data_IF_193821578509
#
_entry.id   IF_193821578509
#
_cell.length_a   1.000
_cell.length_b   1.000
_cell.length_c   1.000
_cell.angle_alpha   90.00
_cell.angle_beta   90.00
_cell.angle_gamma   90.00
#
_symmetry.space_group_name_H-M   'P 1'
#
loop_
_entity.id
_entity.type
_entity.pdbx_description
1 polymer ?
#
# COMPACT_ATOMS: atom_id res chain seq x y z
N UNK A 1 29.37 16.37 -10.66
CA UNK A 1 29.05 15.65 -12.10
C UNK A 1 29.08 14.42 -11.91
N UNK A 2 27.61 13.92 -11.68
CA UNK A 2 27.13 12.60 -11.47
C UNK A 2 27.45 11.96 -13.38
N UNK A 3 27.85 11.55 -13.71
CA UNK A 3 28.27 11.20 -14.98
C UNK A 3 27.51 9.46 -15.04
N UNK A 4 27.31 9.19 -14.44
CA UNK A 4 26.64 7.77 -13.89
C UNK A 4 24.99 7.47 -14.74
N UNK A 5 25.21 7.90 -15.84
CA UNK A 5 24.62 7.92 -17.21
C UNK A 5 24.67 5.60 -17.56
N UNK A 6 24.49 5.28 -16.79
CA UNK A 6 24.42 3.92 -16.27
C UNK A 6 22.72 3.42 -16.50
N UNK A 7 22.56 2.73 -17.67
CA UNK A 7 21.01 2.56 -17.73
C UNK A 7 20.25 2.08 -16.24
N UNK A 8 19.33 3.19 -15.72
CA UNK A 8 19.11 2.97 -14.55
C UNK A 8 18.27 1.35 -14.26
N UNK A 9 18.86 0.69 -14.16
CA UNK A 9 17.96 -0.87 -14.20
C UNK A 9 17.11 -0.94 -13.35
N UNK A 10 15.96 -0.27 -13.85
CA UNK A 10 14.67 -0.49 -13.27
C UNK A 10 13.93 -1.83 -12.57
N UNK A 11 14.13 -2.54 -13.36
CA UNK A 11 14.06 -3.88 -12.81
C UNK A 11 14.70 -4.05 -11.07
N UNK A 12 16.15 -3.44 -10.72
CA UNK A 12 16.84 -3.46 -9.06
C UNK A 12 15.53 -2.49 -8.39
N UNK A 13 15.20 -1.70 -8.79
CA UNK A 13 14.72 -0.40 -8.17
C UNK A 13 13.05 -1.01 -7.91
N UNK A 14 12.32 -1.30 -9.27
CA UNK A 14 11.26 -2.56 -8.40
C UNK A 14 11.58 -3.63 -7.72
N UNK A 15 12.15 -4.26 -7.42
CA UNK A 15 12.80 -5.35 -6.98
C UNK A 15 13.00 -4.47 -5.26
N UNK A 16 13.50 -3.92 -4.92
CA UNK A 16 13.86 -3.08 -3.68
C UNK A 16 12.56 -2.38 -3.24
N UNK A 17 11.48 -1.75 -4.07
CA UNK A 17 10.19 -1.23 -3.69
C UNK A 17 8.93 -2.70 -3.18
N UNK A 18 9.21 -3.82 -3.94
CA UNK A 18 8.53 -4.67 -3.43
C UNK A 18 9.12 -5.59 -1.77
N UNK A 19 10.20 -4.60 -1.72
CA UNK A 19 10.53 -4.85 0.08
C UNK A 19 9.82 -4.29 0.79
N UNK A 20 9.18 -3.21 0.70
CA UNK A 20 7.94 -2.82 1.44
C UNK A 20 6.89 -3.53 2.17
N UNK A 21 6.30 -4.55 1.33
CA UNK A 21 5.52 -5.72 1.45
C UNK A 21 6.02 -7.01 2.46
N UNK A 22 7.10 -7.79 2.42
CA UNK A 22 7.55 -8.03 3.55
C UNK A 22 8.01 -7.05 4.81
N UNK A 23 8.32 -6.12 4.89
CA UNK A 23 8.84 -5.10 6.35
C UNK A 23 7.53 -5.28 7.00
N UNK A 24 6.22 -4.29 5.68
CA UNK A 24 5.04 -4.62 6.34
C UNK A 24 4.59 -5.63 6.67
N UNK A 25 4.15 -6.90 6.99
CA UNK A 25 4.11 -7.92 7.12
C UNK A 25 4.63 -8.36 8.59
N UNK A 26 5.96 -8.49 8.53
CA UNK A 26 6.65 -8.42 9.76
C UNK A 26 6.54 -7.30 10.79
N UNK A 27 6.40 -6.06 10.73
CA UNK A 27 5.44 -4.84 10.90
C UNK A 27 3.84 -5.32 11.84
N UNK A 28 3.68 -5.85 10.77
CA UNK A 28 2.30 -5.85 11.32
C UNK A 28 1.93 -6.94 12.05
N UNK A 29 2.59 -7.69 12.07
CA UNK A 29 2.66 -9.33 13.07
C UNK A 29 2.88 -9.22 14.70
N UNK A 30 4.33 -7.85 14.70
CA UNK A 30 4.80 -7.46 15.35
C UNK A 30 3.86 -6.60 16.20
N UNK A 31 3.14 -5.73 15.67
CA UNK A 31 2.05 -4.76 16.31
C UNK A 31 0.61 -5.42 16.74
N UNK A 32 0.24 -6.52 15.60
CA UNK A 32 -0.64 -7.76 16.73
C UNK A 32 -0.21 -8.00 17.69
N UNK A 33 0.83 -8.45 17.93
CA UNK A 33 0.68 -9.36 18.89
C UNK A 33 1.03 -7.94 20.43
N UNK A 34 1.58 -6.57 20.03
CA UNK A 34 1.42 -6.15 21.21
C UNK A 34 0.10 -5.17 21.47
N UNK A 35 -0.59 -5.11 20.40
CA UNK A 35 -2.31 -4.45 20.52
C UNK A 35 -3.14 -5.58 21.19
N UNK A 36 -2.69 -6.94 20.47
CA UNK A 36 -3.77 -7.76 21.65
C UNK A 36 -3.68 -8.42 22.92
N UNK A 37 -1.78 -8.90 23.19
CA UNK A 37 -1.25 -9.65 24.21
C UNK A 37 -0.63 -8.75 25.22
N UNK A 38 0.17 -7.48 24.43
CA UNK A 38 1.03 -6.31 25.32
C UNK A 38 0.03 -5.23 26.40
N UNK A 39 -1.17 -4.72 25.76
CA UNK A 39 -1.73 -3.96 25.68
C UNK A 39 -3.49 -4.25 26.50
N UNK A 40 -3.71 -3.13 27.38
CA UNK A 40 -5.26 -3.72 27.91
C UNK A 40 -6.33 -3.62 27.19
N UNK A 41 -7.38 -4.72 26.69
CA UNK A 41 -8.60 -4.60 25.70
C UNK A 41 -9.05 -4.18 26.33
N UNK A 42 -10.07 -3.72 25.90
CA UNK A 42 -11.15 -2.88 26.01
C UNK A 42 -12.33 -4.12 26.82
N UNK A 43 -13.04 -3.65 27.63
CA UNK A 43 -13.99 -4.97 28.00
C UNK A 43 -15.19 -5.36 26.77
N UNK A 44 -15.38 -6.67 26.75
CA UNK A 44 -16.10 -6.79 25.30
C UNK A 44 -17.40 -6.63 25.38
N UNK A 45 -17.87 -6.19 26.67
CA UNK A 45 -19.44 -5.93 26.51
C UNK A 45 -19.40 -4.48 26.25
N UNK A 46 -18.30 -3.34 26.43
CA UNK A 46 -18.84 -2.15 25.97
C UNK A 46 -18.40 -2.20 24.88
N UNK A 47 -17.25 -2.98 24.05
CA UNK A 47 -16.22 -2.75 22.80
C UNK A 47 -16.40 -4.34 22.03
N UNK A 48 -17.49 -4.98 21.56
CA UNK A 48 -17.36 -6.13 20.38
C UNK A 48 -16.57 -5.73 19.02
N UNK A 49 -15.96 -7.06 19.22
CA UNK A 49 -14.85 -6.90 17.62
C UNK A 49 -13.66 -6.36 17.57
N UNK A 50 -13.19 -5.78 18.91
CA UNK A 50 -12.11 -4.83 18.85
C UNK A 50 -10.82 -5.78 18.31
N UNK A 51 -10.51 -7.31 18.14
CA UNK A 51 -9.18 -7.76 17.52
C UNK A 51 -9.47 -8.18 16.01
N UNK A 52 -10.87 -8.10 15.69
CA UNK A 52 -11.65 -7.70 14.43
C UNK A 52 -11.04 -6.33 13.46
N UNK A 53 -11.32 -5.29 14.42
CA UNK A 53 -10.54 -4.00 14.10
C UNK A 53 -8.92 -3.74 14.00
N UNK A 54 -8.74 -4.57 14.95
CA UNK A 54 -6.96 -4.62 15.03
C UNK A 54 -6.37 -5.33 13.45
N UNK A 55 -7.07 -6.63 12.91
CA UNK A 55 -6.99 -7.35 12.57
C UNK A 55 -6.98 -6.46 10.94
N UNK A 56 -7.96 -5.71 10.78
CA UNK A 56 -8.71 -4.97 9.35
C UNK A 56 -7.09 -3.82 9.41
N UNK A 57 -7.38 -3.25 9.98
CA UNK A 57 -5.82 -2.14 10.01
C UNK A 57 -4.97 -3.09 9.94
N UNK A 58 -4.38 -4.03 10.22
CA UNK A 58 -3.07 -4.46 9.31
C UNK A 58 -2.95 -4.96 8.12
N UNK A 59 -4.28 -5.83 8.08
CA UNK A 59 -4.54 -6.30 6.36
C UNK A 59 -4.74 -5.07 5.48
N UNK A 60 -5.15 -3.75 6.13
CA UNK A 60 -5.32 -2.88 5.24
C UNK A 60 -4.36 -1.94 5.15
N UNK A 61 -3.01 -2.35 5.84
CA UNK A 61 -1.57 -1.43 5.48
C UNK A 61 -1.39 -2.70 4.31
N UNK A 62 -1.12 -4.07 4.83
CA UNK A 62 -0.11 -5.07 4.07
C UNK A 62 -1.22 -4.28 2.23
N UNK A 63 -2.35 -4.33 2.36
CA UNK A 63 -2.69 -3.89 0.74
C UNK A 63 -2.42 -2.87 -0.14
N UNK A 64 -2.55 -1.59 0.78
CA UNK A 64 -1.73 -0.61 0.54
C UNK A 64 -0.23 -0.63 0.47
N UNK A 65 0.64 -1.42 0.55
CA UNK A 65 1.41 -1.58 0.41
C UNK A 65 2.17 -2.22 -0.99
N UNK A 66 1.04 -3.42 -1.61
CA UNK A 66 1.46 -4.16 -2.62
C UNK A 66 1.00 -2.85 -3.61
N UNK A 67 0.27 -1.63 -3.68
CA UNK A 67 0.14 -0.36 -4.05
C UNK A 67 1.88 0.80 -4.66
N UNK A 68 2.50 0.59 -3.55
CA UNK A 68 3.34 0.98 -2.96
C UNK A 68 4.67 1.23 -4.39
N UNK A 69 5.35 0.48 -4.66
CA UNK A 69 5.58 0.12 -6.28
C UNK A 69 5.42 0.79 -7.20
N UNK A 70 3.99 0.71 -7.24
CA UNK A 70 2.89 1.69 -8.63
C UNK A 70 3.22 3.07 -8.20
N UNK A 71 2.66 3.56 -7.01
CA UNK A 71 3.05 4.87 -6.61
C UNK A 71 4.09 5.49 -6.63
N UNK A 72 4.84 4.70 -6.20
CA UNK A 72 6.40 5.36 -6.25
C UNK A 72 7.03 5.59 -7.92
N UNK A 73 6.82 4.61 -8.64
CA UNK A 73 6.82 4.99 -10.23
C UNK A 73 6.32 6.10 -10.94
N UNK A 74 4.93 6.19 -10.03
CA UNK A 74 4.12 7.32 -10.91
C UNK A 74 4.38 8.56 -10.69
N UNK A 75 5.07 8.73 -9.21
CA UNK A 75 5.95 10.05 -8.78
C UNK A 75 7.28 10.22 -9.76
N UNK A 76 7.67 9.59 -9.85
CA UNK A 76 9.34 9.65 -10.78
C UNK A 76 8.66 9.83 -12.13
N UNK A 77 7.42 9.56 -12.70
CA UNK A 77 6.87 9.91 -13.82
C UNK A 77 6.31 11.02 -13.60
N UNK A 78 6.16 11.92 -12.53
CA UNK A 78 5.76 13.19 -12.32
C UNK A 78 4.38 13.46 -12.61
N UNK A 79 3.72 11.88 -12.10
CA UNK A 79 2.06 11.82 -11.28
C UNK A 79 1.70 12.20 -10.40
N UNK A 80 2.04 13.58 -9.92
CA UNK A 80 1.95 13.97 -8.86
C UNK A 80 0.29 14.04 -8.19
N UNK A 81 -0.56 14.36 -9.38
CA UNK A 81 -1.79 14.91 -9.29
C UNK A 81 -2.69 13.40 -8.81
N UNK A 82 -1.85 12.52 -9.58
CA UNK A 82 -2.55 11.26 -9.59
C UNK A 82 -2.78 10.66 -7.65
N UNK A 83 -1.60 11.14 -7.28
CA UNK A 83 -2.01 10.66 -5.77
C UNK A 83 -2.85 11.41 -4.53
N UNK A 84 -3.28 12.55 -5.23
CA UNK A 84 -3.84 13.25 -4.62
C UNK A 84 -5.27 12.71 -4.44
N UNK A 85 -5.71 12.27 -6.02
CA UNK A 85 -6.93 12.02 -6.42
C UNK A 85 -7.64 10.38 -5.96
N UNK A 86 -6.28 9.69 -5.95
CA UNK A 86 -6.59 8.48 -5.39
C UNK A 86 -6.53 7.93 -4.05
N UNK A 87 -5.77 9.26 -3.26
CA UNK A 87 -5.42 9.08 -1.59
C UNK A 87 -6.90 9.77 -1.16
N UNK A 88 -7.49 11.35 -2.32
CA UNK A 88 -8.81 11.80 -1.55
C UNK A 88 -10.24 10.74 -1.60
N UNK A 89 -10.07 9.81 -3.39
CA UNK A 89 -11.03 9.34 -3.42
C UNK A 89 -11.09 7.84 -2.31
N UNK A 90 -10.72 7.79 -1.96
CA UNK A 90 -9.96 6.08 -1.01
C UNK A 90 -10.56 6.95 0.48
N UNK A 91 -10.09 7.87 1.02
CA UNK A 91 -10.65 8.75 2.09
C UNK A 91 -11.64 8.88 2.26
N UNK A 92 -12.66 9.42 1.25
CA UNK A 92 -13.60 10.07 0.88
C UNK A 92 -14.51 9.00 0.72
N UNK A 93 -14.56 8.08 0.19
CA UNK A 93 -15.44 6.73 0.33
C UNK A 93 -15.73 6.04 1.74
N UNK A 94 -14.44 5.76 2.52
CA UNK A 94 -13.68 5.59 4.04
C UNK A 94 -14.56 6.20 4.74
N UNK A 95 -15.02 7.51 4.73
CA UNK A 95 -15.88 8.16 5.49
C UNK A 95 -17.28 8.51 5.23
N UNK A 96 -17.89 7.79 3.89
CA UNK A 96 -19.14 7.63 3.71
C UNK A 96 -19.46 6.52 3.69
N UNK A 97 -18.39 5.46 3.74
CA UNK A 97 -18.94 4.34 4.36
C UNK A 97 -19.40 3.91 5.91
N UNK A 98 -17.91 5.02 6.45
CA UNK A 98 -18.01 4.58 8.15
C UNK A 98 -19.15 5.43 8.30
N UNK A 99 -19.42 6.80 7.95
CA UNK A 99 -21.16 7.41 8.18
C UNK A 99 -21.84 6.41 8.01
N UNK A 100 -22.54 6.30 7.03
CA UNK A 100 -23.26 5.03 6.40
C UNK A 100 -23.77 4.18 7.61
N UNK A 101 -22.73 3.27 7.76
CA UNK A 101 -22.61 2.04 8.57
C UNK A 101 -22.97 2.56 9.29
N UNK A 102 -22.16 3.65 10.30
CA UNK A 102 -22.74 3.75 12.14
C UNK A 102 -23.88 4.46 12.30
N UNK A 103 -24.34 5.05 10.65
CA UNK A 103 -25.95 5.16 11.22
C UNK A 103 -26.89 3.92 11.04
N UNK A 104 -26.79 3.04 10.43
CA UNK A 104 -27.11 1.86 10.13
C UNK A 104 -27.40 1.38 11.71
N UNK A 105 -26.16 1.20 12.00
CA UNK A 105 -25.27 0.21 12.88
C UNK A 105 -25.06 0.44 14.32
N UNK A 106 -25.38 1.21 15.00
CA UNK A 106 -24.81 2.01 15.76
C UNK A 106 -24.14 1.65 16.95
N UNK A 107 -24.54 0.51 17.65
CA UNK A 107 -23.82 -0.86 18.12
C UNK A 107 -22.29 -1.19 17.96
N UNK A 108 -22.24 -1.28 16.97
CA UNK A 108 -21.24 -2.23 16.02
C UNK A 108 -20.33 -0.86 15.22
N UNK A 109 -19.89 -0.01 16.39
CA UNK A 109 -19.26 0.98 15.42
C UNK A 109 -17.44 0.72 15.13
N UNK A 110 -17.16 -0.47 15.89
CA UNK A 110 -16.10 -1.37 15.10
C UNK A 110 -16.06 -1.78 14.17
N UNK A 111 -16.87 -2.56 14.15
CA UNK A 111 -17.33 -3.05 12.86
C UNK A 111 -17.76 -1.96 11.22
N UNK A 112 -17.91 -1.63 11.73
CA UNK A 112 -18.23 -0.15 10.61
C UNK A 112 -16.78 0.13 10.14
N UNK A 113 -16.43 0.48 11.18
CA UNK A 113 -14.63 0.92 10.95
C UNK A 113 -13.89 0.11 9.88
N UNK A 114 -13.91 -1.32 10.68
CA UNK A 114 -13.33 -2.07 9.79
C UNK A 114 -13.56 -2.64 8.22
N UNK A 115 -14.88 -2.08 8.17
CA UNK A 115 -15.26 -2.44 6.66
C UNK A 115 -14.70 -1.13 5.83
N UNK A 116 -15.13 0.09 6.43
CA UNK A 116 -14.92 1.34 5.88
C UNK A 116 -13.09 1.25 5.54
N UNK A 117 -12.09 0.69 6.40
CA UNK A 117 -10.96 0.77 6.23
C UNK A 117 -10.73 -0.02 5.00
N UNK A 118 -10.73 -1.52 5.55
CA UNK A 118 -10.74 -2.58 4.21
C UNK A 118 -10.72 -2.00 2.97
N UNK A 119 -12.41 -1.27 2.85
CA UNK A 119 -13.25 -1.06 1.24
C UNK A 119 -11.99 0.39 0.83
N UNK A 120 -11.75 1.36 1.67
CA UNK A 120 -10.84 2.35 1.17
C UNK A 120 -9.29 1.74 1.04
N UNK A 121 -8.93 0.87 1.77
CA UNK A 121 -7.42 0.06 1.35
C UNK A 121 -7.68 -0.55 0.33
N UNK A 122 -8.63 -1.15 -0.08
CA UNK A 122 -8.63 -1.73 -2.01
C UNK A 122 -9.04 -1.07 -2.77
N UNK A 123 -10.08 0.22 -2.37
CA UNK A 123 -9.82 1.35 -3.66
C UNK A 123 -8.45 1.92 -3.83
N UNK A 124 -7.72 2.24 -2.87
CA UNK A 124 -6.52 2.81 -2.77
C UNK A 124 -5.95 2.10 -4.45
N UNK A 125 -5.54 0.79 -3.62
CA UNK A 125 -4.61 -0.62 -4.48
C UNK A 125 -5.19 -0.49 -5.99
N UNK A 126 -7.06 -0.83 -5.88
CA UNK A 126 -7.43 -0.96 -7.66
C UNK A 126 -7.13 0.74 -8.39
N UNK A 127 -7.31 1.46 -7.23
CA UNK A 127 -6.96 3.13 -8.03
C UNK A 127 -5.66 2.98 -8.70
N UNK A 128 -4.28 2.47 -8.16
CA UNK A 128 -3.29 2.50 -8.91
C UNK A 128 -3.28 1.18 -9.54
N UNK A 129 -3.61 0.46 -9.24
CA UNK A 129 -3.40 -1.28 -10.66
C UNK A 129 -4.03 -0.73 -12.09
N UNK A 130 -5.17 -0.06 -11.83
CA UNK A 130 -6.38 0.44 -12.82
C UNK A 130 -5.07 1.36 -13.50
N UNK A 131 -4.88 2.19 -12.66
CA UNK A 131 -3.75 3.30 -13.57
C UNK A 131 -2.75 2.65 -14.47
N UNK A 132 -1.88 1.61 -13.58
CA UNK A 132 -0.47 1.29 -14.13
C UNK A 132 -1.13 0.88 -15.70
N UNK A 133 -2.43 -0.17 -15.24
CA UNK A 133 -2.85 -1.15 -16.52
C UNK A 133 -3.06 -0.10 -17.72
N UNK A 134 -3.40 0.94 -17.23
CA UNK A 134 -4.09 2.08 -18.59
C UNK A 134 -2.93 2.42 -18.97
N UNK A 135 -1.91 3.46 -18.17
CA UNK A 135 -0.93 3.53 -18.75
C UNK A 135 0.14 3.11 -19.71
N UNK A 136 0.48 1.32 -18.89
CA UNK A 136 0.98 0.52 -19.64
C UNK A 136 0.31 0.31 -21.18
N UNK A 137 -1.14 0.69 -21.20
CA UNK A 137 -2.09 0.46 -22.13
C UNK A 137 -1.96 1.29 -23.77
N UNK A 138 -0.89 2.21 -23.18
CA UNK A 138 -0.60 3.34 -23.90
C UNK A 138 0.34 3.46 -25.38
N UNK A 139 0.44 4.18 -25.86
CA UNK A 139 1.80 4.19 -27.28
C UNK A 139 2.58 4.76 -26.44
N UNK A 140 2.73 6.10 -25.80
CA UNK A 140 3.00 6.68 -25.17
C UNK A 140 3.69 6.72 -23.93
N UNK A 141 3.72 5.57 -23.32
CA UNK A 141 3.80 5.06 -21.92
C UNK A 141 5.50 6.27 -21.29
N UNK A 142 4.43 7.15 -20.33
CA UNK A 142 5.35 7.89 -19.51
C UNK A 142 6.25 7.19 -18.17
N UNK A 143 5.44 6.15 -18.07
CA UNK A 143 5.95 5.55 -16.91
C UNK A 143 7.64 4.63 -17.71
N UNK A 144 8.35 4.29 -16.32
CA UNK A 144 9.91 4.04 -16.74
C UNK A 144 9.38 2.33 -17.48
N UNK A 145 8.92 1.58 -16.49
CA UNK A 145 8.57 0.42 -16.95
C UNK A 145 7.30 0.58 -18.40
N UNK A 146 7.76 -0.96 -19.28
CA UNK A 146 6.93 -1.36 -20.37
C UNK A 146 5.98 -1.80 -20.43
N UNK A 147 6.33 -3.40 -19.77
CA UNK A 147 4.93 -3.96 -19.93
C UNK A 147 4.63 -4.07 -18.40
N UNK A 148 3.40 -4.15 -17.97
CA UNK A 148 2.73 -4.44 -16.80
C UNK A 148 3.63 -5.61 -15.96
N UNK A 149 4.21 -6.58 -16.44
CA UNK A 149 4.82 -7.75 -15.76
C UNK A 149 6.04 -7.02 -15.14
N UNK A 150 6.87 -6.23 -15.71
CA UNK A 150 8.17 -5.40 -15.33
C UNK A 150 7.46 -4.75 -13.90
N UNK A 151 6.54 -4.52 -13.54
CA UNK A 151 5.87 -4.08 -12.05
C UNK A 151 6.23 -4.79 -11.14
N UNK A 152 6.42 -6.08 -11.55
CA UNK A 152 6.59 -6.90 -10.47
C UNK A 152 7.89 -7.64 -9.99
N UNK A 153 8.30 -8.26 -8.81
CA UNK A 153 9.69 -8.38 -8.51
C UNK A 153 10.10 -9.31 -10.11
N UNK A 154 11.64 -9.38 -9.90
CA UNK A 154 12.31 -11.03 -10.85
C UNK A 154 13.31 -11.23 -9.77
N UNK A 155 13.49 -12.35 -10.27
CA UNK A 155 14.71 -13.30 -9.45
C UNK A 155 16.22 -12.89 -9.43
N UNK A 156 16.45 -11.76 -10.63
CA UNK A 156 17.87 -11.26 -11.22
C UNK A 156 18.02 -10.18 -9.64
N UNK A 157 18.76 -10.87 -8.54
CA UNK A 157 19.56 -9.81 -7.47
C UNK A 157 18.50 -9.25 -6.86
N UNK A 158 17.87 -9.56 -5.86
CA UNK A 158 17.12 -7.97 -5.11
C UNK A 158 17.96 -7.03 -4.45
N UNK A 159 19.46 -7.08 -4.41
CA UNK A 159 20.39 -6.26 -3.68
C UNK A 159 21.52 -6.15 -4.24
N UNK A 160 21.83 -5.59 -5.16
CA UNK A 160 23.47 -5.36 -5.54
C UNK A 160 24.10 -4.78 -4.54
N UNK A 161 24.81 -5.37 -3.75
CA UNK A 161 25.25 -5.03 -2.23
C UNK A 161 26.63 -4.87 -2.52
N UNK A 162 26.75 -4.58 -3.77
CA UNK A 162 28.41 -3.90 -4.46
C UNK A 162 28.18 -2.47 -4.71
N UNK A 163 26.78 -1.92 -5.00
CA UNK A 163 26.89 -0.68 -5.05
C UNK A 163 26.51 0.11 -3.31
N UNK A 164 26.26 -0.75 -2.62
CA UNK A 164 26.40 0.39 -1.34
C UNK A 164 27.35 0.09 -1.16
N UNK A 165 28.44 -1.40 -1.31
CA UNK A 165 29.80 -0.89 -0.98
C UNK A 165 30.75 -0.08 -1.25
N UNK A 166 30.20 0.53 -2.62
CA UNK A 166 30.77 1.50 -3.47
C UNK A 166 30.92 2.63 -2.95
N UNK A 167 29.45 3.01 -2.43
CA UNK A 167 28.91 4.18 -1.43
C UNK A 167 29.53 4.45 -0.24
N UNK A 168 30.30 3.40 0.43
CA UNK A 168 30.84 3.93 1.29
C UNK A 168 32.15 4.15 1.41
#
# INVERSE_FOLDING_TARGET
>A
CISVQGDRDWTLVVNLLWLTVPVSIVWSLILRFVWLSLLSQPDPLVVSGYAIGVDSILISVVIEMLAEPIYILAQISQFIRLKVIVEGVSLIARCLLMAFMVVKFPSQGVYAFSVAQMAASLIYCIGYYAFAKIECSKKNNLLPVKKFRELFPKDDGFIDLELFYLMQ
#
